data_IF_357071930176
#
_entry.id   IF_357071930176
#
_cell.length_a   1.000
_cell.length_b   1.000
_cell.length_c   1.000
_cell.angle_alpha   90.00
_cell.angle_beta   90.00
_cell.angle_gamma   90.00
#
_symmetry.space_group_name_H-M   'P 1'
#
loop_
_entity.id
_entity.type
_entity.pdbx_description
1 polymer ?
#
# COMPACT_ATOMS: atom_id res chain seq x y z
N UNK A 1 -9.26 -11.69 -24.90
CA UNK A 1 -10.40 -11.42 -24.14
C UNK A 1 -10.39 -11.35 -22.62
N UNK A 2 -9.40 -10.41 -22.12
CA UNK A 2 -8.21 -10.57 -21.26
C UNK A 2 -9.41 -10.32 -20.06
N UNK A 3 -11.00 -9.23 -19.58
CA UNK A 3 -11.62 -9.37 -18.86
C UNK A 3 -12.14 -10.50 -18.75
N UNK A 4 -13.15 -11.04 -19.72
CA UNK A 4 -13.90 -12.18 -19.11
C UNK A 4 -13.12 -13.31 -18.39
N UNK A 5 -11.83 -13.66 -19.21
CA UNK A 5 -10.87 -14.87 -18.48
C UNK A 5 -10.81 -14.06 -17.02
N UNK A 6 -9.85 -12.81 -16.55
CA UNK A 6 -10.06 -12.28 -15.26
C UNK A 6 -11.18 -12.67 -14.24
N UNK A 7 -12.51 -12.16 -14.63
CA UNK A 7 -13.44 -12.96 -14.13
C UNK A 7 -14.22 -13.96 -13.96
N UNK A 8 -14.06 -14.80 -15.14
CA UNK A 8 -14.19 -16.07 -14.76
C UNK A 8 -13.19 -17.11 -13.79
N UNK A 9 -11.78 -16.90 -13.85
CA UNK A 9 -10.97 -16.59 -12.75
C UNK A 9 -11.09 -16.78 -11.54
N UNK A 10 -11.66 -15.73 -11.50
CA UNK A 10 -12.17 -15.08 -9.87
C UNK A 10 -13.54 -15.41 -9.25
N UNK A 11 -14.45 -16.02 -9.93
CA UNK A 11 -15.57 -16.52 -9.58
C UNK A 11 -15.53 -17.84 -9.59
N UNK A 12 -14.41 -18.34 -9.89
CA UNK A 12 -14.80 -20.11 -10.03
C UNK A 12 -13.64 -20.27 -8.81
N UNK A 13 -13.12 -19.84 -8.36
CA UNK A 13 -11.45 -19.73 -7.83
C UNK A 13 -12.71 -20.00 -5.83
N UNK A 14 -12.02 -20.83 -5.33
CA UNK A 14 -12.37 -21.36 -4.28
C UNK A 14 -11.58 -20.31 -3.00
N UNK A 15 -10.38 -19.96 -3.36
CA UNK A 15 -9.53 -18.51 -3.10
C UNK A 15 -9.51 -17.67 -3.77
N UNK A 16 -9.50 -16.76 -3.43
CA UNK A 16 -9.46 -15.42 -4.50
C UNK A 16 -7.79 -15.24 -5.24
N UNK A 17 -7.44 -15.39 -6.48
CA UNK A 17 -6.23 -15.29 -7.20
C UNK A 17 -5.80 -14.21 -7.05
N UNK A 18 -5.81 -13.32 -5.61
CA UNK A 18 -5.27 -12.27 -5.79
C UNK A 18 -3.73 -12.24 -5.28
N UNK A 19 -2.67 -11.68 -5.64
CA UNK A 19 -1.18 -11.42 -5.41
C UNK A 19 -1.13 -9.95 -4.85
N UNK A 20 -1.51 -9.99 -3.14
CA UNK A 20 -1.37 -8.90 -2.49
C UNK A 20 0.27 -8.62 -2.27
N UNK A 21 1.17 -9.95 -2.11
CA UNK A 21 2.79 -9.60 -1.94
C UNK A 21 3.54 -8.73 -3.25
N UNK A 22 2.78 -8.53 -4.18
CA UNK A 22 3.57 -7.83 -5.36
C UNK A 22 2.59 -6.61 -5.11
N UNK A 23 1.15 -5.84 -4.76
CA UNK A 23 0.97 -4.96 -4.69
C UNK A 23 1.98 -4.28 -2.95
N UNK A 24 2.46 -5.05 -2.40
CA UNK A 24 3.24 -4.71 -1.35
C UNK A 24 4.62 -3.93 -2.26
N UNK A 25 5.23 -5.23 -2.90
CA UNK A 25 6.33 -4.95 -3.50
C UNK A 25 6.35 -3.62 -4.27
N UNK A 26 5.73 -2.97 -5.04
CA UNK A 26 5.49 -2.52 -5.93
C UNK A 26 5.08 -1.08 -5.20
N UNK A 27 4.47 -0.74 -3.82
CA UNK A 27 4.44 0.51 -2.57
C UNK A 27 6.09 0.52 -2.27
N UNK A 28 6.54 -0.89 -2.23
CA UNK A 28 8.11 -0.91 -1.36
C UNK A 28 9.21 -0.07 -2.52
N UNK A 29 9.17 -0.48 -3.81
CA UNK A 29 9.41 0.16 -5.14
C UNK A 29 9.39 1.84 -4.74
N UNK A 30 8.48 2.09 -4.83
CA UNK A 30 8.17 3.30 -4.97
C UNK A 30 8.43 4.32 -4.02
N UNK A 31 8.22 3.86 -2.62
CA UNK A 31 8.59 4.66 -1.33
C UNK A 31 10.42 4.38 -1.82
N UNK A 32 10.95 3.67 -2.04
CA UNK A 32 12.25 3.57 -2.61
C UNK A 32 13.03 4.89 -3.44
N UNK A 33 11.76 5.18 -4.73
CA UNK A 33 12.07 6.14 -5.28
C UNK A 33 11.53 7.62 -4.84
N UNK A 34 10.45 7.82 -4.09
CA UNK A 34 10.46 8.94 -3.20
C UNK A 34 11.63 9.29 -1.90
N UNK A 35 12.06 8.07 -1.13
CA UNK A 35 13.55 8.06 -0.90
C UNK A 35 14.57 9.30 -1.11
N UNK A 36 15.13 8.57 -2.15
CA UNK A 36 15.92 9.03 -3.22
C UNK A 36 15.55 10.61 -3.63
N UNK A 37 14.00 11.16 -3.84
CA UNK A 37 13.64 12.26 -4.26
C UNK A 37 13.90 13.57 -3.05
N UNK A 38 13.74 12.79 -2.09
CA UNK A 38 13.91 13.87 -0.90
C UNK A 38 15.70 14.33 -1.07
N UNK A 39 16.60 13.56 -1.06
CA UNK A 39 17.83 14.22 -0.79
C UNK A 39 18.10 14.10 0.18
N UNK A 40 17.64 13.26 1.28
CA UNK A 40 18.17 13.50 3.02
C UNK A 40 17.15 14.58 3.27
N UNK A 41 16.40 15.19 2.75
CA UNK A 41 15.69 15.84 3.48
C UNK A 41 14.77 15.61 4.56
N UNK A 42 14.06 14.56 4.17
CA UNK A 42 12.75 13.80 4.78
C UNK A 42 13.10 11.84 4.72
N UNK A 43 12.93 11.33 5.90
CA UNK A 43 12.94 10.10 6.18
C UNK A 43 11.85 9.75 6.14
N UNK A 44 11.83 8.94 4.96
CA UNK A 44 10.94 7.60 4.60
C UNK A 44 11.12 5.96 5.21
N UNK A 45 12.35 5.57 5.88
CA UNK A 45 12.61 4.76 6.58
C UNK A 45 11.45 3.39 7.42
N UNK A 46 10.52 4.33 8.06
CA UNK A 46 9.70 3.88 8.72
C UNK A 46 8.82 3.13 7.84
N UNK A 47 8.00 3.99 6.64
CA UNK A 47 7.57 3.70 5.45
C UNK A 47 7.96 2.22 4.89
N UNK A 48 8.93 2.72 4.52
CA UNK A 48 9.83 1.25 3.98
C UNK A 48 10.09 -0.22 4.52
N UNK A 49 10.41 0.16 5.46
CA UNK A 49 10.24 -0.90 6.82
C UNK A 49 9.44 -1.85 6.84
N UNK A 50 7.96 -0.84 7.34
CA UNK A 50 6.66 -1.45 7.35
C UNK A 50 6.23 -2.18 5.74
N UNK A 51 6.70 -1.37 4.58
CA UNK A 51 6.05 -2.21 3.26
C UNK A 51 6.92 -3.17 2.88
N UNK A 52 8.36 -3.51 3.69
CA UNK A 52 9.30 -4.87 3.62
C UNK A 52 8.50 -5.79 4.28
N UNK A 53 8.50 -5.40 5.53
CA UNK A 53 7.87 -6.52 6.52
C UNK A 53 6.44 -7.08 5.82
N UNK A 54 5.10 -6.55 5.59
CA UNK A 54 4.33 -6.53 4.88
C UNK A 54 4.75 -7.34 4.06
N UNK A 55 5.47 -7.61 2.88
CA UNK A 55 5.76 -7.79 1.52
C UNK A 55 5.78 -9.60 2.16
N UNK A 56 7.16 -9.56 2.82
CA UNK A 56 7.64 -11.04 3.59
C UNK A 56 6.08 -11.68 4.54
N UNK A 57 5.22 -10.85 4.92
CA UNK A 57 4.27 -11.47 5.40
C UNK A 57 2.98 -11.93 4.34
N UNK A 58 3.16 -10.82 3.06
CA UNK A 58 2.11 -11.12 2.77
C UNK A 58 2.55 -12.75 1.62
N UNK A 59 4.04 -12.45 1.58
CA UNK A 59 4.58 -14.05 0.72
C UNK A 59 4.19 -15.16 1.36
N UNK A 60 4.07 -15.12 3.10
CA UNK A 60 4.13 -16.66 4.23
C UNK A 60 2.48 -16.78 3.76
N UNK A 61 1.78 -16.07 3.72
CA UNK A 61 0.19 -16.43 3.88
C UNK A 61 -0.04 -16.47 2.86
N UNK A 62 0.24 -16.11 1.38
CA UNK A 62 -0.20 -16.52 0.41
C UNK A 62 -0.03 -17.89 0.05
N UNK A 63 1.36 -18.46 0.65
CA UNK A 63 1.86 -20.06 0.45
C UNK A 63 1.53 -20.83 1.27
N UNK A 64 0.67 -20.22 2.44
CA UNK A 64 0.02 -21.17 3.59
C UNK A 64 -1.01 -21.24 2.97
N UNK A 65 -2.40 -20.65 2.55
CA UNK A 65 -3.50 -20.49 2.14
C UNK A 65 -3.91 -21.68 0.70
N UNK A 66 -2.77 -22.02 0.23
CA UNK A 66 -2.93 -22.72 -0.87
C UNK A 66 -3.24 -23.92 -1.04
N UNK A 67 -3.26 -24.85 0.22
CA UNK A 67 -3.82 -25.79 0.44
C UNK A 67 -4.93 -26.07 1.52
N UNK A 68 -5.53 -25.15 1.62
CA UNK A 68 -6.96 -24.90 2.78
C UNK A 68 -7.98 -25.66 2.03
N UNK A 69 -8.33 -26.46 2.88
CA UNK A 69 -9.53 -27.73 2.49
C UNK A 69 -11.14 -26.76 2.89
N UNK A 70 -10.80 -26.72 4.19
CA UNK A 70 -12.30 -26.49 5.40
C UNK A 70 -12.82 -25.03 4.38
N UNK A 71 -13.94 -25.63 4.11
CA UNK A 71 -14.75 -24.44 3.38
C UNK A 71 -15.25 -22.67 4.15
N UNK A 72 -14.99 -22.93 5.33
CA UNK A 72 -15.34 -21.80 6.01
C UNK A 72 -13.99 -21.27 6.07
N UNK A 73 -13.10 -21.84 6.71
CA UNK A 73 -11.51 -21.16 6.55
C UNK A 73 -10.84 -20.47 5.53
N UNK A 74 -11.60 -21.21 4.25
CA UNK A 74 -11.55 -20.27 2.95
C UNK A 74 -12.51 -18.93 2.47
N UNK A 75 -13.28 -18.81 3.67
CA UNK A 75 -14.47 -18.05 3.03
C UNK A 75 -13.98 -16.90 3.70
N UNK A 76 -12.96 -17.33 5.39
CA UNK A 76 -12.35 -16.07 6.41
C UNK A 76 -10.83 -15.44 5.57
N UNK A 77 -10.41 -16.88 4.48
CA UNK A 77 -9.21 -15.90 3.92
C UNK A 77 -10.05 -14.82 2.52
N UNK A 78 -10.55 -15.46 1.99
CA UNK A 78 -11.81 -14.61 1.45
C UNK A 78 -11.94 -13.08 1.66
N UNK A 79 -12.23 -13.43 2.42
CA UNK A 79 -13.04 -11.80 3.22
C UNK A 79 -11.39 -11.17 3.32
N UNK A 80 -10.31 -11.55 4.36
CA UNK A 80 -9.05 -11.17 4.28
C UNK A 80 -8.73 -10.46 3.02
N UNK A 81 -8.43 -11.21 2.16
CA UNK A 81 -7.97 -11.19 0.42
C UNK A 81 -9.12 -9.53 0.18
N UNK A 82 -9.89 -9.54 0.08
CA UNK A 82 -10.88 -8.52 0.15
C UNK A 82 -10.33 -7.19 0.84
N UNK A 83 -10.39 -7.26 1.90
CA UNK A 83 -10.10 -6.64 3.19
C UNK A 83 -8.87 -5.89 2.85
N UNK A 84 -7.58 -6.72 2.47
CA UNK A 84 -6.01 -6.32 2.00
C UNK A 84 -6.33 -5.08 0.65
N UNK A 85 -7.02 -5.69 -0.21
CA UNK A 85 -7.19 -4.83 -1.76
C UNK A 85 -8.01 -3.77 -1.17
N UNK A 86 -9.00 -3.06 -0.25
CA UNK A 86 -9.04 -2.03 0.44
C UNK A 86 -8.63 -1.15 1.37
N UNK A 87 -7.40 -1.97 1.64
CA UNK A 87 -6.15 -0.91 2.04
C UNK A 87 -5.32 -0.42 1.43
N UNK A 88 -4.77 -1.56 0.38
CA UNK A 88 -3.63 -1.36 -0.08
C UNK A 88 -3.97 -0.44 -1.32
N UNK A 89 -4.80 -0.50 -2.45
CA UNK A 89 -5.37 0.19 -3.56
C UNK A 89 -5.62 2.00 -3.12
N UNK A 90 -6.08 2.30 -2.00
CA UNK A 90 -6.52 3.92 -1.81
C UNK A 90 -4.53 4.15 -1.65
N UNK A 91 -4.18 3.59 -0.45
CA UNK A 91 -2.42 3.68 -0.66
C UNK A 91 -2.00 4.42 -2.31
N UNK A 92 -2.00 3.50 -3.14
CA UNK A 92 -1.40 3.67 -4.32
C UNK A 92 -1.74 4.87 -5.34
N UNK A 93 -3.68 4.94 -5.29
CA UNK A 93 -4.09 5.92 -6.02
C UNK A 93 -4.90 7.05 -5.88
N UNK A 94 -5.15 7.07 -4.44
CA UNK A 94 -5.65 8.36 -4.01
C UNK A 94 -5.05 9.40 -2.95
N UNK A 95 -4.96 10.74 -3.72
CA UNK A 95 -4.73 11.54 -2.63
C UNK A 95 -5.18 12.25 -1.43
N UNK A 96 -6.63 12.15 -1.52
CA UNK A 96 -7.89 12.39 -0.31
C UNK A 96 -8.26 11.27 0.36
N UNK A 97 -8.52 11.51 1.54
CA UNK A 97 -8.85 10.49 2.49
C UNK A 97 -10.08 9.25 2.38
N UNK A 98 -10.71 8.57 2.87
CA UNK A 98 -11.36 7.49 2.81
C UNK A 98 -12.59 8.61 2.36
N UNK A 99 -13.35 8.38 0.97
CA UNK A 99 -14.50 8.84 0.34
C UNK A 99 -14.44 10.84 0.39
N UNK A 100 -13.44 10.73 0.01
CA UNK A 100 -12.98 11.84 -0.45
C UNK A 100 -12.75 11.67 -2.13
N UNK A 101 -13.61 12.94 -3.15
CA UNK A 101 -13.30 12.74 -4.44
C UNK A 101 -11.83 13.29 -4.68
N UNK A 102 -11.15 12.35 -6.01
CA UNK A 102 -9.94 12.65 -6.45
C UNK A 102 -10.55 13.40 -7.30
N UNK A 103 -9.15 14.11 -7.99
CA UNK A 103 -9.45 14.80 -9.18
C UNK A 103 -9.59 14.10 -10.76
N UNK A 104 -10.45 14.40 -11.57
CA UNK A 104 -10.26 13.06 -12.62
C UNK A 104 -8.93 13.71 -13.40
N UNK A 105 -7.77 13.43 -12.65
CA UNK A 105 -6.64 13.43 -13.53
C UNK A 105 -5.56 12.31 -13.48
N UNK A 106 -4.59 12.27 -14.41
CA UNK A 106 -3.28 11.05 -14.12
C UNK A 106 -3.01 11.47 -12.96
N UNK A 107 -3.03 10.46 -11.44
CA UNK A 107 -2.04 10.93 -10.21
C UNK A 107 -0.53 9.98 -10.28
N UNK A 108 0.24 10.20 -9.81
CA UNK A 108 1.88 9.60 -9.79
C UNK A 108 0.92 8.35 -8.57
N UNK A 109 2.05 7.02 -8.92
CA UNK A 109 1.68 6.29 -7.35
C UNK A 109 2.16 6.96 -5.90
N UNK A 110 1.89 6.66 -5.11
CA UNK A 110 1.98 7.02 -3.63
C UNK A 110 1.57 8.68 -3.84
N UNK A 111 0.35 9.38 -4.26
CA UNK A 111 0.25 10.81 -4.70
C UNK A 111 0.56 11.70 -3.60
N UNK A 112 0.34 10.83 -2.35
CA UNK A 112 0.33 11.73 -0.89
C UNK A 112 1.49 12.04 -0.37
N UNK A 113 2.77 11.52 -0.60
CA UNK A 113 3.89 11.92 -1.04
C UNK A 113 5.01 12.19 -2.14
N UNK A 114 4.00 12.91 -3.12
CA UNK A 114 4.03 13.40 -4.58
C UNK A 114 5.23 14.73 -4.30
N UNK A 115 5.10 15.49 -3.21
CA UNK A 115 5.62 16.46 -3.09
C UNK A 115 6.91 16.66 -1.97
N UNK A 116 7.41 14.75 -1.78
CA UNK A 116 8.58 14.90 -1.18
C UNK A 116 10.12 15.51 -1.88
N UNK A 117 9.99 15.69 -3.01
CA UNK A 117 11.21 15.99 -3.57
C UNK A 117 11.11 17.48 -3.50
N UNK A 118 10.25 18.65 -2.72
CA UNK A 118 10.26 19.88 -3.39
C UNK A 118 10.94 20.44 -2.16
N UNK A 119 11.06 19.44 -0.81
CA UNK A 119 11.61 20.38 0.14
C UNK A 119 13.09 20.58 0.03
N UNK A 120 13.73 20.12 -0.50
CA UNK A 120 15.01 21.18 -1.00
C UNK A 120 15.17 22.48 -1.91
N UNK A 121 13.87 22.34 -2.38
CA UNK A 121 13.48 23.54 -2.94
C UNK A 121 13.43 24.70 -1.75
N UNK A 122 12.59 23.95 -0.91
CA UNK A 122 11.65 25.13 -0.02
C UNK A 122 13.33 25.40 1.30
N UNK A 123 14.52 25.10 0.84
CA UNK A 123 15.57 25.03 1.96
C UNK A 123 15.53 26.52 2.12
N UNK A 124 15.36 27.92 1.60
CA UNK A 124 15.63 28.71 1.68
C UNK A 124 14.33 29.38 2.02
N UNK A 125 13.01 28.95 2.50
CA UNK A 125 11.59 29.41 3.19
C UNK A 125 12.11 28.43 4.08
N UNK A 126 12.26 29.14 5.56
CA UNK A 126 11.95 28.02 7.01
C UNK A 126 9.97 28.02 6.91
N UNK A 127 9.85 28.21 6.79
CA UNK A 127 8.03 28.75 6.83
C UNK A 127 7.49 27.17 5.68
N UNK A 128 7.68 28.01 4.84
CA UNK A 128 7.21 26.82 3.60
C UNK A 128 7.67 25.21 4.40
N UNK A 129 9.09 24.96 4.28
CA UNK A 129 10.32 24.08 4.49
C UNK A 129 9.46 23.08 6.24
N UNK A 130 9.05 23.96 7.03
CA UNK A 130 8.35 23.38 8.25
C UNK A 130 6.78 22.90 8.03
N UNK A 131 6.19 23.22 7.15
CA UNK A 131 4.39 22.98 6.55
C UNK A 131 4.80 22.03 6.22
N UNK A 132 5.35 21.93 5.01
CA UNK A 132 5.82 20.89 3.97
C UNK A 132 6.32 19.49 4.48
N UNK A 133 7.38 19.79 5.55
CA UNK A 133 7.98 18.49 6.45
C UNK A 133 6.78 17.78 7.34
N UNK A 134 5.66 19.18 7.57
CA UNK A 134 5.05 18.11 8.90
C UNK A 134 3.56 17.75 8.21
N UNK A 135 3.40 18.04 6.98
CA UNK A 135 2.51 17.40 6.13
C UNK A 135 3.19 16.23 5.96
N UNK A 136 4.34 16.09 5.23
CA UNK A 136 4.62 14.50 4.63
C UNK A 136 4.88 13.41 5.90
N UNK A 137 5.46 13.97 6.87
CA UNK A 137 5.36 12.90 8.37
C UNK A 137 4.00 12.80 8.39
N UNK A 138 2.89 13.25 8.36
CA UNK A 138 1.23 13.15 8.82
C UNK A 138 1.21 12.15 7.59
N UNK A 139 1.55 11.81 6.37
CA UNK A 139 1.31 10.90 5.26
C UNK A 139 1.73 9.96 5.15
N UNK A 140 3.31 9.84 6.13
CA UNK A 140 4.30 8.73 5.71
C UNK A 140 3.32 8.20 7.19
N UNK A 141 2.82 8.77 8.57
CA UNK A 141 2.31 8.00 9.25
C UNK A 141 1.19 7.29 8.85
N UNK A 142 0.39 7.90 8.28
CA UNK A 142 -0.73 7.07 7.78
C UNK A 142 -0.21 5.77 6.91
N UNK A 143 0.54 6.19 5.82
CA UNK A 143 1.08 4.74 5.02
C UNK A 143 1.25 3.81 5.87
N UNK A 144 2.43 4.20 6.51
CA UNK A 144 2.36 3.06 8.24
C UNK A 144 1.76 2.36 8.86
N UNK A 145 0.69 3.14 9.53
CA UNK A 145 -0.86 2.40 9.70
C UNK A 145 -1.29 1.91 9.02
N UNK A 146 -1.82 2.04 7.79
CA UNK A 146 -2.00 0.84 6.69
C UNK A 146 -1.35 -0.26 6.67
N UNK A 147 -0.01 0.15 6.11
CA UNK A 147 0.80 -1.05 5.96
C UNK A 147 0.75 -2.42 7.26
N UNK A 148 0.87 -1.43 8.40
CA UNK A 148 0.56 -2.56 9.71
C UNK A 148 -0.56 -2.99 9.66
N UNK A 149 -1.53 -2.28 9.69
CA UNK A 149 -2.78 -2.61 9.38
C UNK A 149 -3.21 -3.88 8.38
N UNK A 150 -2.82 -3.52 7.57
CA UNK A 150 -2.59 -4.91 6.37
C UNK A 150 -1.87 -6.25 6.73
N UNK A 151 -0.37 -5.59 7.78
CA UNK A 151 0.28 -6.86 7.97
C UNK A 151 -0.43 -7.98 9.36
N UNK A 152 -1.54 -6.60 10.30
CA UNK A 152 -1.57 -7.45 11.10
C UNK A 152 -3.12 -8.20 10.80
N UNK A 153 -3.26 -7.84 9.56
CA UNK A 153 -4.86 -9.05 9.12
C UNK A 153 -4.32 -9.90 8.63
N UNK A 154 -3.19 -10.55 8.17
CA UNK A 154 -2.83 -11.60 8.12
C UNK A 154 -2.19 -12.59 8.62
N UNK A 155 -1.72 -11.93 9.94
CA UNK A 155 -1.17 -12.78 10.84
C UNK A 155 -2.17 -13.44 11.96
N UNK A 156 -3.17 -13.06 11.17
CA UNK A 156 -3.85 -14.26 11.98
C UNK A 156 -4.28 -15.93 11.24
N UNK A 157 -3.62 -15.57 10.37
CA UNK A 157 -3.44 -17.09 9.43
C UNK A 157 -2.39 -17.26 9.57
N UNK A 158 -1.68 -16.48 10.31
CA UNK A 158 0.16 -17.70 10.45
C UNK A 158 0.26 -18.42 11.51
#
# INVERSE_FOLDING_TARGET
NTYVTAICRVLNADIYPFEHSKAAQEILNYLRGYQEKCAGHFDLGPALQAASELEAALRRFENNIKNVKDPNERREINRCLIELARILVPINYSRGQRYDHDPAISLPPLPRLEKAGELAALAGDPSGYRFLQTELRRERNKIVDALDSARNLVQRFA
#
